data_IF_195058551578
#
_entry.id   IF_195058551578
#
_cell.length_a   1.000
_cell.length_b   1.000
_cell.length_c   1.000
_cell.angle_alpha   90.00
_cell.angle_beta   90.00
_cell.angle_gamma   90.00
#
_symmetry.space_group_name_H-M   'P 1'
#
loop_
_entity.id
_entity.type
_entity.pdbx_description
1 polymer ?
#
# COMPACT_ATOMS: atom_id res chain seq x y z
N UNK A 1 1.96 18.06 13.06
CA UNK A 1 1.24 17.01 11.95
C UNK A 1 0.73 18.29 11.39
N UNK A 2 0.60 18.11 9.34
CA UNK A 2 -0.70 18.28 9.09
C UNK A 2 -0.68 17.21 8.48
N UNK A 3 -2.25 17.37 7.84
CA UNK A 3 -3.12 16.02 7.31
C UNK A 3 -4.34 17.36 6.32
N UNK A 4 -4.02 16.56 5.07
CA UNK A 4 -4.38 17.08 3.90
C UNK A 4 -6.01 16.30 3.27
N UNK A 5 -6.95 17.02 3.46
CA UNK A 5 -8.14 16.17 3.08
C UNK A 5 -8.99 16.64 1.39
N UNK A 6 -8.78 15.44 0.66
CA UNK A 6 -9.75 15.43 -0.98
C UNK A 6 -10.90 15.17 -0.92
N UNK A 7 -12.17 16.20 -0.61
CA UNK A 7 -13.31 15.81 -0.46
C UNK A 7 -13.95 15.63 -2.03
N UNK A 8 -13.52 15.78 -2.49
CA UNK A 8 -13.41 15.32 -4.45
C UNK A 8 -13.09 14.09 -4.66
N UNK A 9 -12.19 13.28 -3.67
CA UNK A 9 -12.20 12.00 -4.04
C UNK A 9 -12.80 10.63 -3.73
N UNK A 10 -13.13 9.75 -4.34
CA UNK A 10 -13.71 8.69 -4.56
C UNK A 10 -13.67 7.62 -2.54
N UNK A 11 -12.01 8.25 -2.75
CA UNK A 11 -11.92 7.78 -1.24
C UNK A 11 -12.55 7.92 -0.22
N UNK A 12 -13.18 7.59 0.50
CA UNK A 12 -13.68 7.93 2.09
C UNK A 12 -12.70 8.62 2.92
N UNK A 13 -13.39 9.77 3.62
CA UNK A 13 -12.55 10.89 4.70
C UNK A 13 -11.96 9.88 5.23
N UNK A 14 -12.32 8.69 6.39
CA UNK A 14 -11.87 8.35 7.25
C UNK A 14 -10.44 7.20 6.81
N UNK A 15 -10.65 6.73 5.71
CA UNK A 15 -9.24 6.35 4.86
C UNK A 15 -8.43 7.15 4.26
N UNK A 16 -8.71 8.23 4.06
CA UNK A 16 -7.18 9.56 3.92
C UNK A 16 -6.83 9.61 5.26
N UNK A 17 -7.61 9.95 5.89
CA UNK A 17 -6.83 10.46 7.32
C UNK A 17 -5.81 8.88 8.04
N UNK A 18 -6.95 7.83 8.04
CA UNK A 18 -5.92 6.63 8.60
C UNK A 18 -4.77 6.73 7.67
N UNK A 19 -4.69 6.33 6.05
CA UNK A 19 -3.56 6.27 5.05
C UNK A 19 -2.73 7.53 5.83
N UNK A 20 -2.68 8.98 5.83
CA UNK A 20 -1.99 9.65 6.16
C UNK A 20 -1.28 9.58 7.75
N UNK A 21 -1.90 9.28 8.64
CA UNK A 21 -1.50 9.16 10.09
C UNK A 21 -0.65 8.12 9.52
N UNK A 22 -0.74 6.66 9.39
CA UNK A 22 -0.02 5.36 9.14
C UNK A 22 1.44 6.15 8.28
N UNK A 23 1.50 6.73 7.50
CA UNK A 23 2.76 7.11 6.72
C UNK A 23 3.56 8.27 7.33
N UNK A 24 2.76 9.00 7.87
CA UNK A 24 3.67 9.48 9.31
C UNK A 24 4.33 9.03 10.04
N UNK A 25 3.58 7.88 10.87
CA UNK A 25 4.16 6.60 11.85
C UNK A 25 5.38 5.70 11.01
N UNK A 26 5.14 5.48 10.03
CA UNK A 26 6.04 5.13 8.92
C UNK A 26 7.33 5.12 8.74
N UNK A 27 7.39 6.59 8.72
CA UNK A 27 8.50 7.74 8.13
C UNK A 27 9.34 7.97 9.08
N UNK A 28 9.24 7.36 10.37
CA UNK A 28 9.60 7.47 11.46
C UNK A 28 10.02 9.25 11.91
N UNK A 29 9.08 10.06 11.44
CA UNK A 29 8.97 11.48 12.04
C UNK A 29 8.46 11.78 13.28
N UNK A 30 7.84 11.15 13.97
CA UNK A 30 7.11 10.83 15.18
C UNK A 30 7.48 9.72 16.01
N UNK A 31 8.07 9.50 17.06
CA UNK A 31 8.27 8.99 18.49
C UNK A 31 7.68 7.90 18.55
N UNK A 32 7.99 6.82 19.09
CA UNK A 32 6.86 5.85 20.02
C UNK A 32 6.45 7.04 21.06
N UNK A 33 5.27 6.51 21.61
CA UNK A 33 5.14 7.47 22.70
C UNK A 33 4.46 9.15 22.18
N UNK A 34 4.87 9.18 20.91
CA UNK A 34 4.36 10.90 20.30
C UNK A 34 2.59 10.58 20.41
N UNK A 35 2.06 11.67 21.30
CA UNK A 35 0.73 12.19 21.21
C UNK A 35 0.14 13.11 20.12
N UNK A 36 -0.78 11.90 19.72
CA UNK A 36 -1.58 12.51 18.66
C UNK A 36 -2.59 13.51 18.68
N UNK A 37 -3.03 14.50 18.20
CA UNK A 37 -3.98 15.31 18.86
C UNK A 37 -5.36 14.37 19.23
N UNK A 38 -6.10 15.20 19.90
CA UNK A 38 -7.13 14.00 20.46
C UNK A 38 -8.16 14.50 19.47
N UNK A 39 -8.96 13.31 19.44
CA UNK A 39 -10.33 13.32 18.02
C UNK A 39 -11.46 14.57 18.02
N UNK A 40 -11.41 15.29 19.09
CA UNK A 40 -12.31 16.33 18.99
C UNK A 40 -11.26 17.79 18.19
N UNK A 41 -9.65 17.74 18.57
CA UNK A 41 -8.98 18.45 18.17
C UNK A 41 -8.77 18.63 16.92
N UNK A 42 -8.44 16.93 15.98
CA UNK A 42 -8.56 16.96 14.68
C UNK A 42 -9.79 16.92 14.12
N UNK A 43 -11.00 17.08 14.60
CA UNK A 43 -12.21 17.17 13.46
C UNK A 43 -11.85 18.96 13.76
N UNK A 44 -11.90 19.57 14.57
CA UNK A 44 -11.80 20.93 14.32
C UNK A 44 -10.36 21.55 12.87
N UNK A 45 -9.40 21.02 13.62
CA UNK A 45 -8.44 21.42 12.47
C UNK A 45 -9.09 21.10 11.12
N UNK A 46 -9.50 19.63 10.77
CA UNK A 46 -9.89 19.32 9.61
C UNK A 46 -11.01 20.07 9.09
N UNK A 47 -11.46 20.33 9.77
CA UNK A 47 -13.34 20.79 9.42
C UNK A 47 -14.39 19.23 9.15
N UNK A 48 -14.23 18.22 9.58
CA UNK A 48 -14.82 16.85 9.37
C UNK A 48 -15.26 16.47 10.66
N UNK A 49 -16.50 15.80 10.37
CA UNK A 49 -17.02 14.83 11.14
C UNK A 49 -16.26 14.34 11.98
N UNK A 50 -16.60 14.01 13.77
CA UNK A 50 -15.47 13.39 14.43
C UNK A 50 -15.94 12.14 14.76
N UNK A 51 -17.20 11.55 13.74
CA UNK A 51 -17.58 10.10 13.92
C UNK A 51 -16.38 9.76 12.40
N UNK A 52 -15.97 10.81 11.58
CA UNK A 52 -14.82 10.30 10.61
C UNK A 52 -13.30 9.98 11.47
N UNK A 53 -13.17 10.57 12.68
CA UNK A 53 -11.60 10.46 13.10
C UNK A 53 -12.04 9.59 14.10
N UNK A 54 -12.93 8.87 14.82
CA UNK A 54 -13.27 8.29 15.42
C UNK A 54 -13.16 7.18 14.59
N UNK A 55 -13.70 6.78 13.54
CA UNK A 55 -13.58 5.42 12.93
C UNK A 55 -12.20 5.25 12.16
N UNK A 56 -11.08 6.49 11.79
CA UNK A 56 -10.44 6.51 11.94
C UNK A 56 -8.88 6.15 12.63
N UNK A 57 -8.89 6.54 13.95
CA UNK A 57 -8.62 5.86 15.26
C UNK A 57 -9.11 4.88 15.40
N UNK A 58 -9.84 3.74 15.31
CA UNK A 58 -10.28 2.70 15.58
C UNK A 58 -9.13 1.73 15.10
N UNK A 59 -9.64 2.31 13.36
CA UNK A 59 -9.08 1.20 12.32
C UNK A 59 -7.20 1.36 13.02
N UNK A 60 -6.43 2.39 13.02
CA UNK A 60 -5.52 2.35 13.14
C UNK A 60 -5.01 1.58 14.82
N UNK A 61 -6.04 1.47 15.89
CA UNK A 61 -5.73 0.97 17.22
C UNK A 61 -5.55 -0.98 16.81
N UNK A 62 -6.74 -1.34 15.76
CA UNK A 62 -7.05 -2.67 15.47
C UNK A 62 -5.32 -3.05 14.79
N UNK A 63 -4.89 -1.74 13.87
CA UNK A 63 -3.81 -2.63 13.45
C UNK A 63 -2.57 -1.75 14.06
N UNK A 64 -3.04 -1.69 15.41
CA UNK A 64 -1.91 -1.63 16.35
C UNK A 64 -0.52 -0.92 16.57
N UNK A 65 -1.31 0.45 15.50
CA UNK A 65 -0.32 1.47 15.22
C UNK A 65 -0.13 2.75 16.49
N UNK A 66 -1.51 2.90 17.11
CA UNK A 66 -1.71 3.67 18.22
C UNK A 66 -2.37 2.93 19.17
N UNK A 67 -2.53 3.59 20.26
CA UNK A 67 -3.49 3.17 21.46
C UNK A 67 -3.72 4.20 22.33
N UNK A 68 -4.58 4.41 23.51
CA UNK A 68 -5.23 5.15 24.28
C UNK A 68 -5.27 4.89 25.62
N UNK A 69 -4.55 5.86 26.59
CA UNK A 69 -4.48 5.86 28.09
C UNK A 69 -5.36 7.03 28.17
N UNK A 70 -6.51 6.72 29.37
CA UNK A 70 -6.70 8.30 29.86
C UNK A 70 -6.13 9.37 30.54
N UNK A 71 -4.54 9.04 31.31
CA UNK A 71 -3.89 10.10 31.38
C UNK A 71 -3.14 11.02 30.29
N UNK A 72 -2.80 10.21 29.33
CA UNK A 72 -1.69 10.68 27.95
C UNK A 72 -2.69 10.67 26.81
N UNK A 73 -3.95 10.42 26.22
CA UNK A 73 -4.64 11.11 25.28
C UNK A 73 -3.58 9.44 24.13
N UNK A 74 -4.41 9.54 22.92
CA UNK A 74 -4.35 8.72 22.00
C UNK A 74 -2.44 8.91 21.86
N UNK A 75 -1.65 7.73 21.55
CA UNK A 75 -0.34 8.09 21.57
C UNK A 75 0.11 6.40 20.15
N UNK A 76 1.35 7.22 19.59
CA UNK A 76 2.07 6.06 18.75
C UNK A 76 2.55 4.35 19.79
N UNK A 77 1.77 3.87 19.35
CA UNK A 77 2.49 2.27 19.99
C UNK A 77 3.34 1.38 19.38
N UNK A 78 3.12 1.84 18.37
CA UNK A 78 4.16 1.25 17.04
C UNK A 78 5.82 1.49 17.54
N UNK A 79 5.86 0.06 17.68
CA UNK A 79 7.84 -0.26 17.79
C UNK A 79 7.99 -0.60 17.31
N UNK A 80 9.16 0.03 15.70
CA UNK A 80 9.45 -0.82 14.62
C UNK A 80 11.02 -1.83 15.45
N UNK A 81 10.44 -3.18 16.14
CA UNK A 81 11.51 -3.51 17.09
C UNK A 81 12.78 -4.20 15.55
N UNK A 82 13.32 -3.39 15.26
CA UNK A 82 14.88 -4.13 13.75
C UNK A 82 15.78 -4.54 14.79
N UNK A 83 15.37 -5.66 15.46
CA UNK A 83 17.05 -6.34 15.56
C UNK A 83 16.80 -7.58 15.37
N UNK A 84 15.31 -8.36 14.70
CA UNK A 84 15.01 -9.83 14.50
C UNK A 84 14.15 -9.98 13.44
N UNK A 85 14.34 -10.23 12.20
CA UNK A 85 13.84 -10.71 11.36
C UNK A 85 14.43 -9.94 9.98
N UNK A 86 15.58 -10.01 8.97
CA UNK A 86 15.74 -9.78 7.42
C UNK A 86 14.47 -10.07 6.73
N UNK A 87 13.34 -9.64 6.94
CA UNK A 87 12.39 -9.42 5.70
C UNK A 87 11.65 -8.04 5.29
N UNK A 88 12.97 -7.62 4.15
CA UNK A 88 11.79 -6.02 3.25
C UNK A 88 12.41 -4.95 4.16
N UNK A 89 13.11 -3.89 3.87
CA UNK A 89 13.54 -2.59 3.93
C UNK A 89 11.81 -2.32 3.11
N UNK A 90 11.18 -2.01 3.65
CA UNK A 90 9.39 -1.89 3.27
C UNK A 90 9.82 -0.12 3.04
N UNK A 91 9.99 0.30 1.65
CA UNK A 91 10.22 1.63 1.73
C UNK A 91 8.86 2.15 1.52
N UNK A 92 9.00 3.29 2.36
CA UNK A 92 7.90 4.31 2.19
C UNK A 92 6.88 4.04 1.32
N UNK A 93 5.53 3.91 2.16
CA UNK A 93 4.29 3.27 1.75
C UNK A 93 3.23 4.58 0.62
N UNK A 94 3.74 5.93 0.74
CA UNK A 94 3.26 6.84 0.15
C UNK A 94 3.36 6.27 -1.46
N UNK A 95 4.43 6.25 -1.77
CA UNK A 95 4.75 6.00 -3.54
C UNK A 95 4.53 4.86 -3.75
N UNK A 96 4.09 3.86 -2.96
CA UNK A 96 3.30 2.68 -3.42
C UNK A 96 1.85 2.69 -3.52
N UNK A 97 1.64 3.22 -2.65
CA UNK A 97 -0.04 3.45 -2.69
C UNK A 97 -0.54 4.53 -4.45
N UNK A 98 0.31 5.32 -4.80
CA UNK A 98 0.25 6.06 -6.34
C UNK A 98 0.01 4.40 -7.09
N UNK A 99 0.84 3.65 -7.00
CA UNK A 99 0.91 2.84 -7.96
C UNK A 99 -0.11 1.62 -7.82
N UNK A 100 -0.86 1.33 -6.82
CA UNK A 100 -1.82 0.68 -6.52
C UNK A 100 -2.83 0.86 -7.18
N UNK A 101 -3.80 2.29 -7.22
CA UNK A 101 -4.55 2.34 -7.41
C UNK A 101 -4.88 2.16 -8.62
N UNK A 102 -3.50 2.89 -9.84
CA UNK A 102 -3.31 2.44 -11.43
C UNK A 102 -3.09 1.25 -12.35
N UNK A 103 -2.53 0.41 -10.94
CA UNK A 103 -2.51 -1.26 -11.38
C UNK A 103 -4.35 -1.62 -11.41
N UNK A 104 -4.47 -1.24 -10.20
CA UNK A 104 -5.80 -1.85 -10.10
C UNK A 104 -7.06 -1.49 -11.09
N UNK A 105 -7.14 -0.39 -11.38
CA UNK A 105 -7.70 0.10 -12.74
C UNK A 105 -7.38 -0.48 -13.98
N UNK A 106 -6.23 -0.58 -14.53
CA UNK A 106 -5.78 -1.65 -15.74
C UNK A 106 -6.03 -3.02 -15.52
N UNK A 107 -6.08 -3.06 -14.56
CA UNK A 107 -6.69 -4.65 -13.99
C UNK A 107 -8.10 -5.19 -14.57
N UNK A 108 -8.93 -4.33 -13.71
CA UNK A 108 -10.37 -4.62 -13.84
C UNK A 108 -11.40 -3.76 -14.49
N UNK A 109 -10.35 -2.65 -14.50
CA UNK A 109 -11.38 -1.73 -15.94
C UNK A 109 -10.82 -2.36 -17.83
N UNK A 110 -9.71 -2.89 -17.53
CA UNK A 110 -9.00 -3.22 -18.78
C UNK A 110 -8.66 -4.67 -19.07
N UNK A 111 -7.97 -5.80 -18.44
CA UNK A 111 -6.92 -6.56 -18.47
C UNK A 111 -8.19 -7.83 -18.17
N UNK A 112 -9.06 -7.51 -17.25
CA UNK A 112 -10.61 -8.44 -16.77
C UNK A 112 -11.51 -8.54 -17.82
N UNK A 113 -11.54 -7.58 -19.09
CA UNK A 113 -12.63 -7.41 -19.98
C UNK A 113 -11.67 -7.44 -21.55
N UNK A 114 -10.62 -8.03 -21.30
CA UNK A 114 -9.42 -8.39 -22.21
C UNK A 114 -9.33 -7.45 -23.19
N UNK A 115 -9.15 -5.87 -22.75
CA UNK A 115 -8.42 -4.55 -23.60
C UNK A 115 -7.11 -4.59 -23.14
N UNK A 116 -6.26 -4.79 -23.89
CA UNK A 116 -4.56 -4.45 -23.93
C UNK A 116 -4.19 -3.02 -24.52
N UNK A 117 -3.81 -2.72 -23.59
CA UNK A 117 -3.46 -1.09 -23.98
C UNK A 117 -1.60 -1.10 -23.80
N UNK A 118 -1.23 -0.20 -24.86
CA UNK A 118 -0.18 -0.14 -25.02
C UNK A 118 0.67 1.09 -23.74
N UNK A 119 -0.54 2.23 -23.39
CA UNK A 119 -0.10 3.20 -22.60
C UNK A 119 -0.35 2.37 -21.15
N UNK A 120 -1.20 1.66 -21.21
CA UNK A 120 -0.93 0.92 -20.08
C UNK A 120 0.08 -0.13 -19.49
N UNK A 121 0.48 -0.97 -20.96
CA UNK A 121 2.02 -1.30 -20.65
C UNK A 121 2.81 -0.56 -20.32
N UNK A 122 3.33 0.98 -20.51
CA UNK A 122 4.30 1.62 -20.26
C UNK A 122 4.34 2.36 -19.29
N UNK A 123 2.69 2.31 -18.06
CA UNK A 123 2.75 2.63 -17.07
C UNK A 123 3.54 1.30 -16.45
N UNK A 124 3.23 -0.14 -16.63
CA UNK A 124 3.63 -1.14 -16.00
C UNK A 124 5.28 -1.08 -15.84
N UNK A 125 6.14 -0.73 -16.83
CA UNK A 125 7.19 -0.46 -17.01
C UNK A 125 7.95 0.23 -16.10
N UNK A 126 7.15 1.32 -16.19
CA UNK A 126 7.73 2.41 -15.60
C UNK A 126 7.30 2.67 -14.06
N UNK A 127 6.51 1.65 -13.36
CA UNK A 127 6.28 0.87 -11.75
C UNK A 127 7.68 0.20 -12.00
N UNK A 128 7.70 -0.74 -12.58
CA UNK A 128 9.01 -1.95 -12.59
C UNK A 128 10.00 -1.38 -12.62
N UNK A 129 10.56 -0.40 -13.47
CA UNK A 129 11.93 0.62 -13.73
C UNK A 129 12.25 0.79 -12.33
N UNK A 130 11.14 1.58 -11.31
CA UNK A 130 11.19 2.74 -10.33
C UNK A 130 11.20 1.51 -9.10
N UNK A 131 10.55 0.22 -9.40
CA UNK A 131 11.00 -0.71 -8.11
C UNK A 131 12.76 -1.53 -8.13
N UNK A 132 13.11 -1.97 -10.05
CA UNK A 132 14.14 -2.02 -9.97
C UNK A 132 15.48 -1.32 -9.37
N UNK A 133 15.21 0.42 -9.74
CA UNK A 133 15.81 1.20 -8.90
C UNK A 133 15.88 1.27 -7.45
N UNK A 134 15.23 0.92 -6.98
CA UNK A 134 15.05 0.66 -5.33
C UNK A 134 15.77 -0.77 -4.71
N UNK A 135 16.43 -1.02 -5.92
CA UNK A 135 16.79 -2.78 -5.77
C UNK A 135 16.19 -3.93 -5.72
N UNK A 136 15.11 -3.95 -6.46
CA UNK A 136 14.44 -5.04 -7.04
C UNK A 136 15.01 -5.74 -8.09
N UNK A 137 15.54 -6.94 -7.97
CA UNK A 137 16.24 -7.93 -8.47
C UNK A 137 15.29 -8.91 -9.88
N UNK A 138 13.62 -9.00 -9.45
CA UNK A 138 13.14 -9.95 -9.83
C UNK A 138 11.23 -9.57 -9.72
N UNK A 139 10.33 -9.34 -10.34
CA UNK A 139 9.48 -9.09 -9.99
C UNK A 139 7.82 -10.23 -10.07
N UNK A 140 7.39 -10.52 -9.35
CA UNK A 140 6.16 -11.54 -9.02
C UNK A 140 5.37 -10.96 -9.63
N UNK A 141 4.57 -11.62 -10.59
CA UNK A 141 3.62 -11.10 -11.34
C UNK A 141 2.01 -11.85 -10.80
N UNK A 142 1.22 -11.48 -9.63
CA UNK A 142 0.73 -12.18 -8.58
C UNK A 142 -0.57 -11.93 -8.78
N UNK A 143 -1.22 -11.62 -10.20
CA UNK A 143 -2.31 -11.39 -10.31
C UNK A 143 -2.89 -11.94 -12.06
N UNK A 144 -3.75 -13.32 -12.23
CA UNK A 144 -3.38 -14.24 -13.56
C UNK A 144 -3.54 -12.97 -15.08
N UNK A 145 -4.31 -11.98 -14.49
CA UNK A 145 -4.02 -11.00 -15.62
C UNK A 145 -3.17 -9.74 -16.13
N UNK A 146 -2.37 -9.96 -15.14
CA UNK A 146 -0.89 -9.16 -15.52
C UNK A 146 -0.29 -9.70 -16.34
N UNK A 147 0.64 -11.18 -16.90
CA UNK A 147 1.10 -11.96 -17.90
C UNK A 147 0.45 -11.39 -19.18
N UNK A 148 -1.37 -10.95 -18.89
CA UNK A 148 -1.65 -10.90 -20.65
C UNK A 148 -0.40 -9.67 -20.85
N UNK A 149 -0.38 -8.86 -20.17
CA UNK A 149 0.02 -7.28 -20.22
C UNK A 149 1.63 -7.38 -20.67
N UNK A 150 1.99 -7.65 -19.97
CA UNK A 150 3.52 -8.06 -19.67
C UNK A 150 4.16 -9.01 -19.68
N UNK A 151 5.31 -8.99 -20.52
CA UNK A 151 6.01 -10.53 -20.86
C UNK A 151 7.97 -10.19 -20.28
N UNK A 152 8.76 -11.11 -20.06
CA UNK A 152 9.42 -11.19 -20.25
C UNK A 152 10.75 -10.15 -20.84
N UNK A 153 10.27 -9.83 -22.50
CA UNK A 153 10.87 -9.10 -23.62
C UNK A 153 10.62 -7.81 -23.04
N UNK A 154 9.59 -7.21 -22.02
CA UNK A 154 9.54 -6.01 -22.04
C UNK A 154 10.10 -5.00 -20.86
N UNK A 155 11.03 -6.15 -20.04
CA UNK A 155 11.91 -6.06 -18.97
C UNK A 155 13.22 -6.57 -18.62
N UNK A 156 14.14 -5.85 -18.25
CA UNK A 156 15.56 -6.45 -18.35
C UNK A 156 15.67 -7.10 -16.81
N UNK A 157 14.99 -7.21 -16.02
CA UNK A 157 14.85 -8.17 -14.73
C UNK A 157 14.42 -9.45 -14.59
N UNK A 158 14.28 -10.80 -14.05
CA UNK A 158 12.99 -11.79 -14.40
C UNK A 158 12.01 -11.36 -13.64
N UNK A 159 10.97 -11.87 -14.37
CA UNK A 159 9.60 -11.49 -13.90
C UNK A 159 9.01 -13.11 -13.98
N UNK A 160 8.31 -13.61 -12.63
CA UNK A 160 7.90 -14.74 -12.11
C UNK A 160 6.52 -14.58 -12.66
N UNK A 161 5.30 -15.53 -13.51
CA UNK A 161 4.47 -15.62 -13.71
C UNK A 161 3.78 -16.78 -12.51
N UNK A 162 3.04 -16.65 -11.69
CA UNK A 162 3.04 -17.50 -10.63
C UNK A 162 1.40 -18.30 -10.90
N UNK A 163 0.99 -18.22 -11.97
CA UNK A 163 0.15 -18.97 -12.84
C UNK A 163 0.69 -19.68 -13.19
N UNK A 164 1.53 -19.48 -14.35
CA UNK A 164 2.69 -20.24 -15.02
C UNK A 164 2.89 -21.34 -14.24
N UNK A 165 3.99 -21.08 -13.26
CA UNK A 165 4.27 -21.51 -12.61
C UNK A 165 4.34 -22.67 -12.08
N UNK A 166 3.21 -22.39 -10.75
CA UNK A 166 2.08 -23.34 -10.10
C UNK A 166 1.45 -24.19 -11.28
N UNK A 167 0.70 -23.73 -12.47
CA UNK A 167 0.10 -25.14 -13.63
C UNK A 167 1.12 -26.16 -13.94
N UNK A 168 2.64 -25.35 -14.41
CA UNK A 168 3.55 -26.46 -14.59
C UNK A 168 3.83 -27.96 -13.20
N UNK A 169 3.87 -27.01 -12.49
CA UNK A 169 4.05 -27.77 -11.37
C UNK A 169 3.00 -28.85 -10.19
N UNK A 170 1.69 -28.47 -11.25
CA UNK A 170 0.46 -29.10 -10.81
C UNK A 170 0.41 -30.44 -11.45
N UNK A 171 0.81 -30.03 -12.80
CA UNK A 171 0.71 -31.37 -14.04
C UNK A 171 2.33 -32.35 -13.74
N UNK A 172 3.54 -31.66 -13.26
CA UNK A 172 4.77 -32.46 -13.21
C UNK A 172 4.22 -33.34 -12.07
N UNK A 173 3.87 -33.19 -11.04
CA UNK A 173 3.13 -33.55 -9.80
C UNK A 173 1.70 -34.94 -10.24
N UNK A 174 0.90 -34.43 -11.28
CA UNK A 174 -0.09 -35.18 -12.00
C UNK A 174 1.14 -36.60 -12.65
N UNK A 175 1.89 -36.50 -13.22
CA UNK A 175 2.32 -37.42 -14.23
C UNK A 175 3.78 -38.08 -13.04
N UNK A 176 3.95 -37.80 -12.22
CA UNK A 176 4.62 -38.77 -10.90
C UNK A 176 3.71 -39.84 -10.34
#
# INVERSE_FOLDING_TARGET
MEIKINRKSKIALYIQIENQIKNIIYSKILSKNYTLPSERQLANTLKVNRSTIIKAYEELKEKGLIDSNARRGTYISFCDNHEENYHKKCLFWDEIYSNREVIHQIIYNELCKGIIKDSSKEKYKKIINKLCLNGAEGIVLGCTEIPLLIKQEDVNIPIFDTTAIHAVSAVELALD
#
